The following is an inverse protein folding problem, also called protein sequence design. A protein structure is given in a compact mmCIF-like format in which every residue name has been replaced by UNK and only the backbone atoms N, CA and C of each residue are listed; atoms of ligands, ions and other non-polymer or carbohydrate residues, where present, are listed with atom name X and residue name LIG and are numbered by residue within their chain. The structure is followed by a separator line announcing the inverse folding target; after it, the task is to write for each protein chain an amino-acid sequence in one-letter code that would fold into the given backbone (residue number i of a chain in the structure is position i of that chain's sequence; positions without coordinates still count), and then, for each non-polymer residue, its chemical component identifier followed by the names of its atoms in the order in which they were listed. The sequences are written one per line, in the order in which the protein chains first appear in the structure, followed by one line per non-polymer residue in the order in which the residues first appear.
data_IF_030580281442
#
_entry.id   IF_030580281442
#
_cell.length_a   1.000
_cell.length_b   1.000
_cell.length_c   1.000
_cell.angle_alpha   90.00
_cell.angle_beta   90.00
_cell.angle_gamma   90.00
#
_symmetry.space_group_name_H-M   'P 1'
#
loop_
_entity.id
_entity.type
_entity.pdbx_description
1 polymer ?
#
# COMPACT_ATOMS: atom_id res chain seq x y z
N UNK A 1 -13.51 18.56 22.23
CA UNK A 1 -12.80 17.16 22.15
C UNK A 1 -12.37 17.03 20.72
N UNK A 2 -11.02 17.24 20.16
CA UNK A 2 -10.46 17.21 18.85
C UNK A 2 -9.92 15.62 18.74
N UNK A 3 -10.91 14.45 18.30
CA UNK A 3 -10.35 13.42 18.05
C UNK A 3 -9.86 13.35 16.58
N UNK A 4 -8.02 13.07 16.79
CA UNK A 4 -7.69 12.77 16.02
C UNK A 4 -8.13 11.87 14.62
N UNK A 5 -8.03 12.62 13.29
CA UNK A 5 -8.59 11.56 12.59
C UNK A 5 -7.38 11.05 11.44
N UNK A 6 -7.16 9.56 11.24
CA UNK A 6 -6.64 9.03 10.16
C UNK A 6 -7.27 9.44 8.70
N UNK A 7 -6.64 9.76 7.88
CA UNK A 7 -7.12 10.34 6.11
C UNK A 7 -6.27 9.46 5.56
N UNK A 8 -6.95 8.57 4.90
CA UNK A 8 -6.14 7.62 4.13
C UNK A 8 -6.93 7.79 2.30
N UNK A 9 -6.11 8.24 1.46
CA UNK A 9 -6.52 9.17 0.35
C UNK A 9 -5.71 8.34 -0.72
N UNK A 10 -6.33 8.20 -2.12
CA UNK A 10 -6.24 7.30 -2.66
C UNK A 10 -6.46 8.25 -4.50
N UNK A 11 -5.45 8.76 -5.49
CA UNK A 11 -5.60 8.91 -6.35
C UNK A 11 -6.00 7.80 -7.99
N UNK A 12 -7.17 7.42 -8.13
CA UNK A 12 -7.51 6.60 -9.06
C UNK A 12 -6.94 6.97 -10.24
N UNK A 13 -5.73 6.01 -10.50
CA UNK A 13 -4.90 6.19 -11.94
C UNK A 13 -5.69 5.63 -13.16
N UNK A 14 -6.53 6.38 -14.49
CA UNK A 14 -6.69 5.72 -15.13
C UNK A 14 -5.82 6.07 -16.55
N UNK A 15 -5.00 4.72 -16.37
CA UNK A 15 -3.57 4.48 -17.90
C UNK A 15 -4.31 2.72 -17.72
N UNK A 16 -3.89 3.05 -19.64
CA UNK A 16 -4.51 1.12 -19.85
C UNK A 16 -3.76 -0.01 -19.44
N UNK A 17 -2.83 0.00 -18.08
CA UNK A 17 -3.04 -0.97 -17.43
C UNK A 17 -3.32 -0.53 -15.84
N UNK A 18 -4.52 -0.74 -15.31
CA UNK A 18 -4.95 0.13 -13.81
C UNK A 18 -4.85 -0.59 -12.78
N UNK A 19 -4.35 -0.10 -12.06
CA UNK A 19 -4.50 -0.45 -10.68
C UNK A 19 -5.60 -0.04 -9.86
N UNK A 20 -6.82 -0.97 -9.41
CA UNK A 20 -7.71 -0.17 -8.95
C UNK A 20 -7.46 -0.42 -7.41
N UNK A 21 -7.33 1.27 -7.26
CA UNK A 21 -7.49 0.52 -5.37
C UNK A 21 -8.60 1.25 -4.53
N UNK A 22 -8.45 0.95 -3.37
CA UNK A 22 -9.62 0.75 -2.51
C UNK A 22 -10.10 2.78 -2.39
N UNK A 23 -11.59 2.92 -1.92
CA UNK A 23 -11.72 4.28 -1.81
C UNK A 23 -11.09 5.30 -0.69
N UNK A 24 -10.70 6.57 -0.63
CA UNK A 24 -10.67 7.16 0.83
C UNK A 24 -11.41 6.66 1.93
N UNK A 25 -10.70 6.22 2.91
CA UNK A 25 -11.06 6.49 4.10
C UNK A 25 -10.95 7.17 5.33
N UNK A 26 -11.48 7.18 6.29
CA UNK A 26 -11.68 8.04 7.63
C UNK A 26 -11.85 7.17 8.95
N UNK A 27 -10.44 6.73 9.34
CA UNK A 27 -10.18 5.76 10.64
C UNK A 27 -10.01 5.95 11.50
N UNK A 28 -10.54 5.70 13.02
CA UNK A 28 -9.72 5.88 14.28
C UNK A 28 -8.38 5.21 14.85
N UNK A 29 -8.15 6.03 15.08
CA UNK A 29 -6.91 5.64 15.88
C UNK A 29 -6.89 4.45 16.42
N UNK A 30 -6.50 3.63 16.74
CA UNK A 30 -6.81 1.75 17.37
C UNK A 30 -7.10 1.13 16.75
N UNK A 31 -7.72 1.27 15.45
CA UNK A 31 -8.45 0.55 14.51
C UNK A 31 -7.77 -0.34 13.84
N UNK A 32 -7.94 -0.92 12.92
CA UNK A 32 -7.75 -1.64 11.61
C UNK A 32 -8.72 -1.06 10.62
N UNK A 33 -7.65 -1.06 9.26
CA UNK A 33 -8.26 -1.41 7.83
C UNK A 33 -7.25 -1.84 7.00
N UNK A 34 -7.81 -1.92 5.53
CA UNK A 34 -7.48 -2.90 4.76
C UNK A 34 -7.68 -2.06 3.67
N UNK A 35 -6.52 -1.94 2.90
CA UNK A 35 -6.66 -1.58 1.47
C UNK A 35 -6.37 -2.36 0.59
N UNK A 36 -6.87 -2.78 -0.67
CA UNK A 36 -7.17 -3.49 -1.62
C UNK A 36 -6.46 -2.74 -2.82
N UNK A 37 -5.81 -3.62 -4.33
CA UNK A 37 -5.15 -3.12 -5.11
C UNK A 37 -5.73 -4.21 -6.05
N UNK A 38 -6.23 -3.92 -6.94
CA UNK A 38 -6.70 -5.09 -7.80
C UNK A 38 -6.02 -4.70 -9.32
N UNK A 39 -5.13 -5.13 -9.82
CA UNK A 39 -4.75 -5.55 -11.45
C UNK A 39 -5.38 -5.75 -12.16
N UNK A 40 -5.79 -4.58 -13.23
CA UNK A 40 -6.87 -4.84 -14.61
C UNK A 40 -5.86 -4.27 -16.13
N UNK A 41 -6.43 -4.80 -16.67
CA UNK A 41 -5.93 -4.57 -18.17
C UNK A 41 -4.79 -5.60 -18.58
N UNK A 42 -4.95 -7.05 -17.94
CA UNK A 42 -3.81 -7.82 -18.03
C UNK A 42 -2.51 -7.79 -17.43
N UNK A 43 -2.27 -6.80 -16.10
CA UNK A 43 -1.43 -6.75 -15.34
C UNK A 43 -1.64 -8.13 -14.17
N UNK A 44 -0.81 -9.09 -14.58
CA UNK A 44 -0.45 -10.07 -13.22
C UNK A 44 0.32 -9.76 -11.84
N UNK A 45 -0.06 -9.28 -11.02
CA UNK A 45 0.33 -9.75 -9.90
C UNK A 45 1.95 -10.71 -9.61
N UNK A 46 1.43 -11.94 -10.27
CA UNK A 46 2.21 -13.54 -9.61
C UNK A 46 3.85 -13.55 -10.28
N UNK A 47 3.52 -12.26 -11.30
CA UNK A 47 5.45 -12.57 -11.70
C UNK A 47 6.02 -11.22 -11.67
N UNK A 48 5.25 -9.76 -10.79
CA UNK A 48 5.99 -9.10 -10.37
C UNK A 48 6.61 -9.00 -9.20
N UNK A 49 7.60 -8.11 -8.53
CA UNK A 49 7.97 -7.79 -7.37
C UNK A 49 6.56 -6.79 -7.21
N UNK A 50 6.03 -6.09 -5.96
CA UNK A 50 5.24 -5.93 -5.38
C UNK A 50 5.64 -4.22 -4.34
N UNK A 51 5.07 -3.76 -4.03
CA UNK A 51 5.49 -2.46 -3.03
C UNK A 51 4.00 -2.09 -2.75
N UNK A 52 4.13 -1.67 -1.05
CA UNK A 52 3.46 -0.64 -0.69
C UNK A 52 4.28 0.29 -0.32
N UNK A 53 3.62 1.72 -0.99
CA UNK A 53 4.22 3.12 -0.55
C UNK A 53 3.40 3.96 -0.10
N UNK A 54 3.51 4.67 1.14
CA UNK A 54 2.69 6.08 1.68
C UNK A 54 3.41 7.29 1.08
N UNK A 55 2.66 8.45 0.76
CA UNK A 55 3.11 9.61 1.06
C UNK A 55 2.45 10.87 1.98
N UNK A 56 3.09 11.12 2.44
CA UNK A 56 2.92 12.38 3.78
C UNK A 56 2.26 13.14 2.74
N UNK A 57 1.47 14.32 3.23
CA UNK A 57 0.95 15.00 3.10
C UNK A 57 2.36 16.34 2.53
N UNK A 58 3.59 16.32 3.28
CA UNK A 58 4.20 17.13 3.02
C UNK A 58 4.96 16.64 1.70
N UNK A 59 4.83 15.71 0.81
CA UNK A 59 5.45 15.23 -0.31
C UNK A 59 5.83 13.87 -0.01
N UNK A 60 6.63 13.73 0.93
CA UNK A 60 7.47 12.59 1.27
C UNK A 60 6.85 11.40 1.27
N UNK A 61 7.84 10.61 0.70
CA UNK A 61 7.73 9.48 0.15
C UNK A 61 8.01 8.53 1.26
N UNK A 62 7.25 7.40 1.37
CA UNK A 62 8.04 6.08 2.43
C UNK A 62 7.75 4.89 1.96
N UNK A 63 8.69 4.04 1.66
CA UNK A 63 8.33 2.48 1.73
C UNK A 63 8.31 1.80 3.20
N UNK A 64 6.63 1.05 2.68
CA UNK A 64 6.14 -0.02 3.81
C UNK A 64 6.48 -1.30 3.69
N UNK A 65 6.22 -2.44 2.98
CA UNK A 65 6.83 -3.68 2.23
C UNK A 65 6.76 -3.57 1.11
N UNK A 66 7.34 -4.86 0.91
CA UNK A 66 7.05 -5.76 -0.84
C UNK A 66 6.94 -7.20 -0.52
N UNK A 67 6.45 -7.20 -1.52
CA UNK A 67 5.93 -8.93 -1.72
C UNK A 67 6.94 -9.04 -2.95
N UNK A 68 7.50 -10.40 -3.20
CA UNK A 68 8.44 -10.69 -3.97
C UNK A 68 7.92 -11.25 -4.97
N UNK A 69 7.96 -11.98 -6.21
CA UNK A 69 7.38 -12.88 -7.11
C UNK A 69 7.50 -14.14 -6.45
N UNK A 70 8.41 -14.68 -5.86
CA UNK A 70 8.48 -16.05 -4.58
C UNK A 70 7.73 -15.98 -3.81
N UNK A 71 7.19 -14.77 -3.42
CA UNK A 71 6.41 -15.02 -2.26
C UNK A 71 6.94 -14.33 -0.90
N UNK A 72 8.34 -14.32 -0.71
CA UNK A 72 9.16 -13.57 0.11
C UNK A 72 8.84 -11.90 0.80
N UNK A 73 8.35 -11.56 1.71
CA UNK A 73 8.08 -10.28 1.84
C UNK A 73 9.30 -9.27 3.56
N UNK A 74 9.27 -8.09 3.16
CA UNK A 74 9.88 -7.28 3.35
C UNK A 74 9.14 -6.05 4.37
N UNK A 75 9.24 -5.63 5.56
CA UNK A 75 8.55 -4.40 6.35
C UNK A 75 9.39 -3.69 6.37
N UNK A 76 9.04 -2.00 6.46
CA UNK A 76 9.83 -0.84 7.21
C UNK A 76 9.87 -1.35 8.61
N UNK A 77 10.60 -0.56 9.39
CA UNK A 77 10.46 -0.85 10.98
C UNK A 77 9.47 -0.29 11.67
N UNK A 78 9.29 1.12 11.29
CA UNK A 78 7.78 2.20 11.73
C UNK A 78 6.16 0.98 11.78
N UNK A 79 6.35 -0.32 10.36
CA UNK A 79 5.26 -0.78 10.08
C UNK A 79 5.39 -2.18 10.89
N UNK A 80 6.51 -2.71 10.98
CA UNK A 80 6.79 -3.95 10.99
C UNK A 80 5.73 -4.30 12.15
N UNK A 81 5.31 -5.76 12.00
CA UNK A 81 4.06 -6.26 13.36
C UNK A 81 3.11 -5.71 13.18
N UNK A 82 3.03 -4.43 12.70
CA UNK A 82 1.27 -3.70 12.50
C UNK A 82 1.12 -3.86 10.94
N UNK A 83 1.20 -3.74 10.09
CA UNK A 83 1.24 -3.87 8.24
C UNK A 83 1.41 -5.44 8.43
N UNK A 84 0.39 -5.60 7.43
CA UNK A 84 0.50 -7.01 6.64
C UNK A 84 0.30 -7.01 5.30
N UNK A 85 1.66 -7.22 4.27
CA UNK A 85 1.38 -7.02 2.87
C UNK A 85 0.68 -8.56 2.92
N UNK A 86 -0.12 -9.09 1.51
CA UNK A 86 -0.55 -10.22 0.48
C UNK A 86 -1.04 -10.04 -0.61
N UNK A 87 -0.81 -11.16 -0.84
CA UNK A 87 -1.07 -11.20 -2.54
C UNK A 87 -1.95 -12.36 -2.90
N UNK A 88 -3.00 -12.13 -3.62
CA UNK A 88 -3.76 -12.93 -4.23
C UNK A 88 -3.08 -12.96 -5.92
N UNK A 89 -2.72 -13.94 -6.00
CA UNK A 89 -2.61 -14.02 -7.95
C UNK A 89 -3.40 -14.86 -8.77
N UNK A 90 -4.46 -15.46 -7.86
CA UNK A 90 -5.70 -15.78 -8.37
C UNK A 90 -6.69 -15.59 -8.83
N UNK A 91 -6.78 -14.15 -7.89
CA UNK A 91 -7.93 -13.02 -7.92
C UNK A 91 -7.17 -11.49 -8.68
N UNK A 92 -5.74 -11.38 -8.70
CA UNK A 92 -4.70 -10.68 -8.97
C UNK A 92 -5.51 -9.37 -8.55
N UNK A 93 -5.28 -9.66 -7.27
CA UNK A 93 -5.58 -8.61 -5.60
C UNK A 93 -4.39 -8.86 -5.24
N UNK A 94 -3.42 -7.35 -4.65
CA UNK A 94 -2.62 -7.15 -3.68
C UNK A 94 -3.68 -6.24 -2.36
N UNK A 95 -3.24 -6.93 -1.25
CA UNK A 95 -3.91 -6.02 -0.10
C UNK A 95 -2.91 -5.76 0.88
N UNK A 96 -3.25 -4.56 1.84
CA UNK A 96 -2.67 -4.28 2.75
C UNK A 96 -3.22 -3.84 4.01
N UNK A 97 -3.33 -4.92 5.07
CA UNK A 97 -3.44 -5.16 5.95
C UNK A 97 -2.94 -4.16 7.08
N UNK A 98 -3.50 -3.09 7.77
CA UNK A 98 -3.41 -2.15 8.59
C UNK A 98 -3.50 -2.42 9.84
N UNK A 99 -2.92 -3.20 11.10
CA UNK A 99 -3.62 -2.62 12.24
C UNK A 99 -2.99 -2.12 13.16
N UNK A 100 -3.66 -1.79 14.02
CA UNK A 100 -3.60 -0.19 14.81
C UNK A 100 -3.02 0.47 14.27
N UNK A 101 -3.66 1.62 13.43
CA UNK A 101 -3.58 3.10 13.24
C UNK A 101 -3.07 3.50 13.85
N UNK A 102 -2.31 4.52 13.29
CA UNK A 102 -1.80 5.68 14.56
C UNK A 102 -2.16 7.15 13.73
N UNK A 103 -2.66 8.20 14.21
CA UNK A 103 -2.29 9.59 13.54
C UNK A 103 -1.26 10.10 12.37
N UNK A 104 0.04 9.15 13.08
CA UNK A 104 1.30 9.39 11.62
C UNK A 104 1.28 8.31 10.77
N UNK A 105 0.01 7.76 10.75
CA UNK A 105 -0.32 6.77 9.63
C UNK A 105 -1.37 7.33 8.40
N UNK A 106 -1.67 8.05 8.63
CA UNK A 106 -2.43 9.32 7.62
C UNK A 106 -1.42 9.94 6.98
N UNK A 107 -1.78 8.87 5.38
CA UNK A 107 -1.08 9.69 4.41
C UNK A 107 -2.10 9.52 3.05
N UNK A 108 -1.57 9.29 1.67
CA UNK A 108 -1.77 8.85 0.64
C UNK A 108 -1.19 7.24 0.52
N UNK A 109 -1.51 6.47 0.33
CA UNK A 109 -1.10 4.76 0.20
C UNK A 109 -1.28 4.61 -1.55
N UNK A 110 -0.24 3.59 -1.97
CA UNK A 110 0.30 3.54 -3.47
C UNK A 110 0.28 1.69 -3.22
N UNK A 111 0.04 1.12 -4.14
CA UNK A 111 0.74 0.15 -4.87
C UNK A 111 1.43 0.21 -5.94
N UNK A 112 2.56 0.02 -5.86
CA UNK A 112 3.57 0.41 -6.74
C UNK A 112 4.70 -1.05 -7.50
N UNK A 113 4.69 -1.65 -8.72
CA UNK A 113 5.49 -2.12 -9.16
C UNK A 113 6.87 -2.08 -8.91
N UNK A 114 7.61 -2.79 -8.26
CA UNK A 114 8.89 -2.45 -9.07
C UNK A 114 9.71 -2.61 -10.34
N UNK A 115 9.71 -1.62 -11.02
CA UNK A 115 10.47 -1.53 -12.47
C UNK A 115 11.44 -0.62 -12.41
N UNK A 116 12.46 -1.66 -12.25
CA UNK A 116 14.31 -0.92 -11.97
C UNK A 116 13.91 0.15 -12.42
N UNK A 117 13.71 1.40 -11.79
CA UNK A 117 13.80 3.05 -11.92
C UNK A 117 14.82 2.97 -10.13
N UNK A 118 16.46 2.79 -10.84
CA UNK A 118 17.09 2.82 -9.76
C UNK A 118 17.00 3.72 -8.64
N UNK A 119 17.79 3.49 -7.58
CA UNK A 119 17.91 4.68 -6.48
C UNK A 119 16.46 4.61 -5.28
N UNK A 120 16.01 3.26 -4.97
CA UNK A 120 15.87 3.88 -3.64
C UNK A 120 16.40 2.79 -2.50
N UNK A 121 17.63 3.29 -2.57
CA UNK A 121 18.96 2.72 -1.79
C UNK A 121 19.71 3.75 -0.90
N UNK A 122 19.88 4.03 0.39
CA UNK A 122 20.23 4.72 1.36
C UNK A 122 20.30 6.28 1.07
#
# INVERSE_FOLDING_TARGET
MIFPIVTVYFPGVLSSNQLVQSDPAVIKPGNSHTLTCKGSGGFTFGSNWMNWVRQFSDGRLQWLCYISSGGGTGYHDDVKGRFTGTRDNNNNILTLKMDNMKTEDSAMYYCARDTLIGNMSS
#
